data_IF_855578552494
#
_entry.id   IF_855578552494
#
_cell.length_a   1.000
_cell.length_b   1.000
_cell.length_c   1.000
_cell.angle_alpha   90.00
_cell.angle_beta   90.00
_cell.angle_gamma   90.00
#
_symmetry.space_group_name_H-M   'P 1'
#
loop_
_entity.id
_entity.type
_entity.pdbx_description
1 polymer ?
#
# COMPACT_ATOMS: atom_id res chain seq x y z
N UNK A 1 63.10 -1.36 -3.02
CA UNK A 1 62.07 -1.39 -4.15
C UNK A 1 61.14 -2.50 -4.03
N UNK A 2 61.01 -3.50 -3.47
CA UNK A 2 60.23 -4.65 -3.58
C UNK A 2 59.02 -4.35 -1.91
N UNK A 3 60.04 -3.95 -1.10
CA UNK A 3 59.18 -3.50 0.24
C UNK A 3 58.24 -2.58 -0.11
N UNK A 4 58.44 -1.65 -0.87
CA UNK A 4 57.91 0.12 -0.73
C UNK A 4 56.72 -1.04 -1.94
N UNK A 5 56.58 -1.49 -2.74
CA UNK A 5 55.88 -2.32 -3.52
C UNK A 5 54.38 -3.22 -2.65
N UNK A 6 55.34 -3.94 -2.11
CA UNK A 6 54.36 -4.40 -1.21
C UNK A 6 53.40 -3.64 -0.45
N UNK A 7 54.06 -2.66 0.29
CA UNK A 7 53.34 -1.93 0.99
C UNK A 7 52.27 -1.24 0.44
N UNK A 8 52.38 -0.51 -1.14
CA UNK A 8 51.30 0.19 -1.87
C UNK A 8 50.43 -0.94 -2.32
N UNK A 9 50.46 -2.49 -2.55
CA UNK A 9 49.82 -3.61 -2.61
C UNK A 9 48.67 -3.65 -1.64
N UNK A 10 49.40 -3.57 -0.41
CA UNK A 10 48.57 -3.65 0.75
C UNK A 10 47.82 -3.04 0.96
N UNK A 11 47.74 -1.49 1.17
CA UNK A 11 47.27 -0.33 1.05
C UNK A 11 45.91 -0.72 0.17
N UNK A 12 46.47 -0.51 -1.31
CA UNK A 12 45.52 -0.65 -2.21
C UNK A 12 44.01 -1.59 -1.98
N UNK A 13 45.01 -2.55 -1.16
CA UNK A 13 43.89 -3.76 -0.97
C UNK A 13 42.90 -3.27 0.40
N UNK A 14 43.82 -2.93 1.13
CA UNK A 14 42.57 -2.58 2.25
C UNK A 14 41.68 -1.17 1.95
N UNK A 15 42.10 -0.14 0.82
CA UNK A 15 41.46 0.60 0.40
C UNK A 15 40.27 0.15 -0.55
N UNK A 16 40.56 -0.63 -1.13
CA UNK A 16 39.54 -1.61 -1.86
C UNK A 16 38.44 -2.26 -1.31
N UNK A 17 38.84 -2.88 -0.37
CA UNK A 17 37.79 -3.66 0.68
C UNK A 17 37.10 -2.77 1.10
N UNK A 18 37.51 -1.63 1.81
CA UNK A 18 36.94 -0.66 2.46
C UNK A 18 35.78 -0.20 1.47
N UNK A 19 36.14 0.14 0.59
CA UNK A 19 35.31 0.72 -1.00
C UNK A 19 34.19 -0.16 -1.27
N UNK A 20 34.59 -1.56 -1.15
CA UNK A 20 33.57 -2.35 -1.28
C UNK A 20 32.45 -2.47 -0.60
N UNK A 21 33.17 -2.55 0.96
CA UNK A 21 32.20 -2.90 1.95
C UNK A 21 31.11 -1.67 2.13
N UNK A 22 31.63 -0.10 2.08
CA UNK A 22 30.87 0.76 1.99
C UNK A 22 29.53 0.83 0.85
N UNK A 23 29.99 0.46 -0.16
CA UNK A 23 29.00 0.05 -1.57
C UNK A 23 28.02 -0.98 -1.05
N UNK A 24 28.93 -1.87 -0.86
CA UNK A 24 27.54 -2.79 -0.43
C UNK A 24 26.41 -2.23 1.09
N UNK A 25 26.93 -1.95 2.16
CA UNK A 25 26.33 -0.77 2.93
C UNK A 25 25.11 -0.17 2.30
N UNK A 26 25.58 0.68 1.62
CA UNK A 26 24.78 1.53 0.89
C UNK A 26 23.73 1.22 0.10
N UNK A 27 23.96 -0.13 -0.86
CA UNK A 27 23.01 -0.93 -1.59
C UNK A 27 22.27 -1.51 -0.28
N UNK A 28 22.71 -1.94 0.64
CA UNK A 28 22.30 -2.69 1.32
C UNK A 28 20.68 -1.75 1.96
N UNK A 29 21.04 -0.32 2.14
CA UNK A 29 20.55 0.48 3.09
C UNK A 29 19.70 1.08 2.07
N UNK A 30 20.18 1.18 0.75
CA UNK A 30 18.63 1.77 -0.27
C UNK A 30 17.75 0.41 -0.32
N UNK A 31 18.10 -0.74 -0.46
CA UNK A 31 16.91 -1.57 -0.85
C UNK A 31 16.34 -2.58 -0.17
N UNK A 32 17.25 -2.09 1.33
CA UNK A 32 16.02 -2.90 2.66
C UNK A 32 14.55 -2.51 2.74
N UNK A 33 14.59 -1.43 2.89
CA UNK A 33 13.07 -0.88 3.01
C UNK A 33 11.77 -1.83 1.59
N UNK A 34 12.52 -1.85 0.41
CA UNK A 34 11.91 -2.97 -0.23
C UNK A 34 11.69 -4.12 -0.40
N UNK A 35 12.73 -5.03 0.19
CA UNK A 35 12.75 -6.12 0.79
C UNK A 35 11.90 -6.52 2.17
N UNK A 36 12.06 -5.49 2.57
CA UNK A 36 11.14 -5.55 3.44
C UNK A 36 9.52 -5.44 3.43
N UNK A 37 9.19 -4.77 2.26
CA UNK A 37 7.81 -4.95 1.80
C UNK A 37 7.01 -6.19 1.41
N UNK A 38 7.90 -6.24 0.57
CA UNK A 38 8.13 -7.76 -0.54
C UNK A 38 7.60 -9.00 0.90
N UNK A 39 8.59 -8.79 2.17
CA UNK A 39 8.99 -10.26 2.68
C UNK A 39 7.67 -10.14 3.88
N UNK A 40 7.07 -8.91 4.34
CA UNK A 40 6.17 -8.83 5.23
C UNK A 40 4.83 -9.08 4.11
N UNK A 41 4.48 -8.74 3.00
CA UNK A 41 3.78 -9.43 2.07
C UNK A 41 3.58 -10.57 2.10
N UNK A 42 4.60 -11.42 1.75
CA UNK A 42 5.14 -12.71 1.89
C UNK A 42 4.40 -13.64 2.85
N UNK A 43 4.80 -13.11 4.23
CA UNK A 43 4.64 -13.35 5.63
C UNK A 43 3.16 -13.72 5.74
N UNK A 44 2.84 -12.59 6.05
CA UNK A 44 0.75 -12.01 5.62
C UNK A 44 0.43 -13.27 4.74
N UNK A 45 1.01 -13.45 3.28
CA UNK A 45 -0.17 -14.31 3.20
C UNK A 45 -0.55 -15.39 3.24
N UNK A 46 1.13 -16.16 3.75
CA UNK A 46 1.51 -17.61 4.58
C UNK A 46 0.70 -17.79 5.95
N UNK A 47 0.55 -16.48 6.59
CA UNK A 47 -0.15 -16.35 7.31
C UNK A 47 -1.89 -16.49 7.65
N UNK A 48 -2.00 -16.16 6.45
CA UNK A 48 -3.68 -16.18 5.87
C UNK A 48 -3.83 -17.46 5.13
N UNK A 49 -3.62 -18.30 4.48
CA UNK A 49 -3.37 -19.46 3.89
C UNK A 49 -3.35 -20.77 5.24
N UNK A 50 -2.75 -20.26 6.45
CA UNK A 50 -2.43 -21.50 7.49
C UNK A 50 -3.66 -20.77 8.23
N UNK A 51 -4.57 -19.66 8.28
CA UNK A 51 -5.83 -19.52 9.37
C UNK A 51 -6.96 -20.07 8.78
N UNK A 52 -6.67 -20.24 6.83
CA UNK A 52 -7.88 -20.92 6.38
C UNK A 52 -8.15 -22.34 6.14
N UNK A 53 -6.69 -22.89 6.52
CA UNK A 53 -6.32 -24.45 6.90
C UNK A 53 -6.80 -24.78 8.18
N UNK A 54 -7.02 -23.96 9.49
CA UNK A 54 -7.62 -24.04 10.59
C UNK A 54 -9.15 -23.86 10.63
N UNK A 55 -9.71 -23.35 10.07
CA UNK A 55 -10.95 -23.00 9.67
C UNK A 55 -11.66 -24.05 9.10
N UNK A 56 -10.98 -24.93 8.01
CA UNK A 56 -11.73 -26.65 7.50
C UNK A 56 -11.63 -27.42 8.32
N UNK A 57 -11.37 -27.62 9.93
CA UNK A 57 -11.77 -28.03 10.75
C UNK A 57 -12.55 -28.10 11.46
N UNK A 58 -13.97 -28.80 11.37
CA UNK A 58 -15.06 -28.69 11.86
C UNK A 58 -15.12 -29.19 13.55
N UNK A 59 -15.56 -27.53 14.04
CA UNK A 59 -15.76 -27.76 15.67
C UNK A 59 -17.45 -28.31 15.91
N UNK A 60 -17.34 -29.07 16.56
CA UNK A 60 -18.71 -29.01 16.83
C UNK A 60 -20.04 -27.63 17.40
N UNK A 61 -21.00 -28.62 16.86
CA UNK A 61 -21.93 -27.21 16.82
C UNK A 61 -22.70 -26.80 17.89
N UNK A 62 -22.18 -26.77 18.92
CA UNK A 62 -23.27 -26.26 20.30
C UNK A 62 -22.00 -24.47 20.87
N UNK A 63 -20.80 -24.25 20.12
CA UNK A 63 -20.16 -23.16 19.97
C UNK A 63 -20.33 -22.12 19.17
N UNK A 64 -21.24 -22.30 17.91
CA UNK A 64 -21.44 -21.20 16.91
C UNK A 64 -22.36 -19.92 17.03
N UNK A 65 -22.83 -19.89 17.99
CA UNK A 65 -23.54 -18.76 18.00
C UNK A 65 -22.52 -17.86 18.91
N UNK A 66 -21.62 -18.59 19.68
CA UNK A 66 -21.06 -17.41 20.66
C UNK A 66 -19.71 -17.10 19.82
N UNK A 67 -18.99 -18.24 18.89
CA UNK A 67 -18.34 -17.58 18.10
C UNK A 67 -18.83 -16.24 16.50
N UNK A 68 -19.97 -16.66 16.15
CA UNK A 68 -20.57 -15.57 14.98
C UNK A 68 -20.69 -14.52 15.67
N UNK A 69 -21.19 -14.41 17.54
CA UNK A 69 -21.00 -12.57 17.49
C UNK A 69 -20.02 -12.07 18.14
N UNK A 70 -19.04 -13.38 18.32
CA UNK A 70 -17.49 -12.80 18.58
C UNK A 70 -16.78 -12.17 17.76
N UNK A 71 -17.07 -12.60 16.31
CA UNK A 71 -16.31 -11.86 14.74
C UNK A 71 -17.19 -11.14 14.28
N UNK A 72 -18.55 -11.46 14.88
CA UNK A 72 -19.28 -10.18 14.47
C UNK A 72 -19.01 -8.34 15.49
N UNK A 73 -18.80 -9.01 16.71
CA UNK A 73 -17.83 -8.14 17.78
C UNK A 73 -16.44 -7.20 16.69
N UNK A 74 -15.29 -8.45 16.79
CA UNK A 74 -14.44 -8.37 16.25
C UNK A 74 -14.01 -7.69 14.38
N UNK A 75 -15.52 -7.89 13.60
CA UNK A 75 -15.29 -7.34 12.24
C UNK A 75 -15.21 -5.43 12.39
N UNK A 76 -16.18 -5.34 13.99
CA UNK A 76 -16.57 -3.72 14.06
C UNK A 76 -15.25 -2.45 14.94
N UNK A 77 -14.34 -3.82 15.30
CA UNK A 77 -13.22 -3.42 15.80
C UNK A 77 -11.97 -2.87 15.02
N UNK A 78 -11.16 -1.86 15.35
CA UNK A 78 -10.49 -1.44 14.56
C UNK A 78 -9.28 -1.81 15.41
N UNK A 79 -8.85 -3.07 14.57
CA UNK A 79 -7.59 -3.46 15.32
C UNK A 79 -6.11 -3.03 14.84
N UNK A 80 -6.06 -2.06 14.12
CA UNK A 80 -4.75 -1.19 13.73
C UNK A 80 -4.58 -0.03 14.44
N UNK A 81 -3.41 -0.18 14.15
CA UNK A 81 -2.85 1.73 14.55
C UNK A 81 -3.20 2.90 13.51
N UNK A 82 -4.43 3.73 13.44
CA UNK A 82 -5.27 4.68 12.56
C UNK A 82 -4.24 5.63 12.88
N UNK A 83 -3.38 6.02 11.85
CA UNK A 83 -2.39 7.27 11.34
C UNK A 83 -3.36 8.91 11.74
N UNK A 84 -4.65 8.83 11.66
CA UNK A 84 -5.26 9.94 11.23
C UNK A 84 -6.92 9.25 11.51
N UNK A 85 -7.75 10.10 12.81
CA UNK A 85 -9.07 9.51 12.86
C UNK A 85 -9.88 10.06 11.75
N UNK A 86 -9.17 11.28 11.34
CA UNK A 86 -10.33 12.39 10.41
C UNK A 86 -9.99 10.93 8.74
N UNK A 87 -9.31 11.03 8.37
CA UNK A 87 -9.69 10.17 6.83
C UNK A 87 -8.12 9.36 7.52
N UNK A 88 -8.31 7.76 7.15
CA UNK A 88 -7.03 6.74 6.89
C UNK A 88 -7.60 5.92 6.21
N UNK A 89 -6.12 5.43 5.44
CA UNK A 89 -6.59 3.99 4.75
C UNK A 89 -5.95 2.61 5.40
N UNK A 90 -6.27 1.50 5.33
CA UNK A 90 -5.15 -0.14 5.68
C UNK A 90 -5.85 -0.90 4.36
N UNK A 91 -5.08 -1.53 4.10
CA UNK A 91 -5.17 -2.60 3.11
C UNK A 91 -4.26 -3.63 4.02
N UNK A 92 -4.71 -4.74 5.02
CA UNK A 92 -4.18 -5.30 5.54
C UNK A 92 -3.04 -6.30 4.55
N UNK A 93 -3.72 -7.03 3.19
CA UNK A 93 -2.66 -7.53 2.59
C UNK A 93 -1.52 -7.40 2.38
N UNK A 94 -1.22 -6.01 1.71
CA UNK A 94 -0.37 -5.58 1.79
C UNK A 94 0.28 -4.66 2.44
N UNK A 95 -0.12 -4.49 3.88
CA UNK A 95 0.38 -3.85 5.12
C UNK A 95 0.42 -2.40 4.63
N UNK A 96 -0.15 -1.40 3.76
CA UNK A 96 -0.27 -0.78 3.39
C UNK A 96 -0.96 -0.20 4.39
N UNK A 97 -0.70 1.45 4.88
CA UNK A 97 -1.44 2.14 6.14
C UNK A 97 -0.93 3.62 5.64
N UNK A 98 -1.67 4.15 5.98
CA UNK A 98 -1.73 6.06 5.33
C UNK A 98 -3.03 6.63 5.87
N UNK A 99 -2.41 7.79 6.21
CA UNK A 99 -3.42 9.11 6.53
C UNK A 99 -4.31 9.42 5.16
N UNK A 100 -4.99 10.19 5.02
CA UNK A 100 -5.48 10.07 3.44
C UNK A 100 -5.56 12.33 3.55
N UNK A 101 -5.04 12.54 2.19
CA UNK A 101 -5.38 13.88 2.02
C UNK A 101 -6.60 14.28 1.52
N UNK A 102 -7.48 14.91 1.94
CA UNK A 102 -8.91 15.14 1.15
C UNK A 102 -8.52 16.42 0.34
N UNK A 103 -9.59 16.45 -0.74
CA UNK A 103 -9.97 17.47 -1.97
C UNK A 103 -8.72 18.07 -2.26
N UNK A 104 -7.71 17.13 -3.16
CA UNK A 104 -6.53 17.04 -3.60
C UNK A 104 -7.06 17.65 -5.15
N UNK A 105 -6.75 18.59 -5.91
CA UNK A 105 -6.67 18.95 -6.96
C UNK A 105 -6.02 17.94 -7.97
N UNK A 106 -6.61 16.44 -8.79
CA UNK A 106 -5.31 15.65 -9.35
C UNK A 106 -4.99 16.55 -10.50
N UNK A 107 -5.52 17.53 -11.35
CA UNK A 107 -4.91 17.98 -12.27
C UNK A 107 -4.23 18.92 -11.93
N UNK A 108 -4.05 19.68 -10.45
CA UNK A 108 -3.00 20.84 -10.50
C UNK A 108 -1.20 19.99 -9.56
N UNK A 109 -0.64 19.59 -10.45
CA UNK A 109 0.45 18.63 -10.00
C UNK A 109 1.20 19.36 -8.84
N UNK A 110 1.33 20.54 -8.55
CA UNK A 110 2.14 21.11 -7.48
C UNK A 110 1.05 20.52 -6.18
N UNK A 111 -0.21 20.53 -6.20
CA UNK A 111 -1.09 20.17 -5.08
C UNK A 111 -0.69 19.06 -4.67
N UNK A 112 -1.14 18.39 -5.92
CA UNK A 112 -1.14 16.44 -5.51
C UNK A 112 0.33 16.10 -5.32
N UNK A 113 1.42 16.38 -5.93
CA UNK A 113 3.02 16.22 -4.95
C UNK A 113 3.00 16.55 -3.64
N UNK A 114 2.36 17.73 -2.99
CA UNK A 114 2.64 18.03 -1.63
C UNK A 114 1.35 17.23 -0.66
N UNK A 115 0.04 16.63 -1.41
CA UNK A 115 -0.13 15.58 -0.98
C UNK A 115 0.70 14.59 -0.46
N UNK A 116 1.12 13.75 -1.67
CA UNK A 116 1.40 12.60 -1.79
C UNK A 116 2.61 12.27 -0.88
N UNK A 117 3.34 13.34 -0.81
CA UNK A 117 4.34 13.75 0.44
C UNK A 117 3.99 13.30 1.59
N UNK A 118 2.46 13.48 2.21
CA UNK A 118 2.54 13.70 3.42
C UNK A 118 1.14 11.65 3.40
N UNK A 119 1.04 11.29 2.53
CA UNK A 119 -0.07 10.31 2.52
C UNK A 119 -0.74 9.88 1.16
N UNK A 120 -1.90 9.07 1.43
CA UNK A 120 -2.14 8.99 0.15
C UNK A 120 -3.15 10.40 0.21
N UNK A 121 -3.67 10.87 -1.75
CA UNK A 121 -4.49 11.84 -1.58
C UNK A 121 -6.13 11.49 -2.45
N UNK A 122 -7.18 12.06 -1.70
CA UNK A 122 -8.67 11.89 -2.00
C UNK A 122 -8.59 13.15 -3.16
N UNK A 123 -9.02 12.30 -4.53
CA UNK A 123 -9.72 13.79 -5.60
C UNK A 123 -10.39 14.32 -5.31
N UNK A 124 -10.15 16.03 -5.16
CA UNK A 124 -11.16 16.93 -5.44
C UNK A 124 -13.03 16.73 -6.05
N UNK A 125 -13.64 16.72 -5.35
CA UNK A 125 -15.07 17.08 -6.14
C UNK A 125 -15.58 15.39 -6.84
N UNK A 126 -15.40 14.53 -5.36
CA UNK A 126 -15.44 13.05 -5.79
C UNK A 126 -16.12 12.78 -4.12
N UNK A 127 -16.99 11.88 -4.30
CA UNK A 127 -17.96 11.29 -2.74
C UNK A 127 -16.70 10.89 -1.86
N UNK A 128 -16.95 10.66 -0.51
CA UNK A 128 -16.84 10.29 0.53
C UNK A 128 -16.87 8.96 0.86
N UNK A 129 -16.34 8.04 1.61
CA UNK A 129 -16.37 7.18 2.44
C UNK A 129 -17.74 6.87 3.13
N UNK A 130 -18.84 5.90 2.62
CA UNK A 130 -20.28 5.88 3.03
C UNK A 130 -21.11 6.94 1.97
N UNK A 131 -21.07 7.34 1.14
CA UNK A 131 -21.60 8.33 0.20
C UNK A 131 -21.66 7.47 -1.03
N UNK A 132 -23.18 7.22 -1.74
CA UNK A 132 -23.20 6.98 -3.27
C UNK A 132 -22.40 8.03 -4.13
N UNK A 133 -21.52 7.25 -5.32
CA UNK A 133 -20.60 7.71 -5.86
C UNK A 133 -19.37 6.97 -5.76
N UNK A 134 -17.95 7.97 -6.26
CA UNK A 134 -16.66 7.48 -6.53
C UNK A 134 -15.77 8.18 -5.35
N UNK A 135 -15.52 7.22 -4.17
CA UNK A 135 -14.31 7.82 -3.59
C UNK A 135 -12.84 7.45 -4.30
N UNK A 136 -12.20 8.22 -4.89
CA UNK A 136 -11.23 8.16 -5.51
C UNK A 136 -9.79 8.48 -4.20
N UNK A 137 -9.20 7.69 -4.68
CA UNK A 137 -7.88 7.45 -3.77
C UNK A 137 -6.79 7.13 -4.75
N UNK A 138 -5.31 8.33 -4.47
CA UNK A 138 -4.32 8.24 -5.15
C UNK A 138 -2.59 7.97 -4.87
N UNK A 139 -1.72 7.10 -4.72
CA UNK A 139 -0.77 7.46 -4.21
C UNK A 139 0.53 6.99 -5.39
N UNK A 140 1.76 6.96 -4.63
CA UNK A 140 2.91 6.58 -5.48
C UNK A 140 2.80 5.21 -5.44
N UNK A 141 3.40 4.48 -6.44
CA UNK A 141 4.11 3.26 -6.76
C UNK A 141 5.69 3.42 -6.98
N UNK A 142 6.40 3.75 -6.08
CA UNK A 142 8.01 4.00 -6.79
C UNK A 142 8.21 2.87 -6.71
N UNK A 143 9.14 2.40 -7.59
CA UNK A 143 10.17 1.15 -7.71
C UNK A 143 11.80 1.46 -6.83
N UNK A 144 11.76 2.37 -6.97
CA UNK A 144 13.60 3.08 -6.59
C UNK A 144 13.04 2.80 -4.97
N UNK A 145 14.47 2.48 -4.52
CA UNK A 145 14.20 2.34 -2.83
C UNK A 145 14.49 3.36 -2.37
N UNK A 146 15.44 4.53 -3.12
CA UNK A 146 15.48 6.00 -2.47
C UNK A 146 14.21 6.44 -2.71
N UNK A 147 13.33 6.35 -3.57
CA UNK A 147 12.01 7.05 -3.94
C UNK A 147 10.78 6.74 -2.98
N UNK A 148 11.08 5.35 -2.72
CA UNK A 148 10.09 4.40 -1.57
C UNK A 148 10.09 5.25 -0.15
N UNK A 149 11.79 5.23 0.56
CA UNK A 149 11.27 6.20 1.66
C UNK A 149 10.81 7.71 1.38
N UNK A 150 11.08 8.23 0.39
CA UNK A 150 11.20 9.72 0.17
C UNK A 150 9.92 9.89 -0.05
N UNK A 151 9.22 9.18 -0.72
CA UNK A 151 7.55 9.11 -1.28
C UNK A 151 6.46 8.71 -1.18
N UNK A 152 7.00 7.89 -0.03
CA UNK A 152 5.71 7.39 0.68
C UNK A 152 4.95 6.14 -0.05
N UNK A 153 5.98 5.29 -0.77
CA UNK A 153 4.81 4.71 -2.09
C UNK A 153 4.15 3.81 -1.35
N UNK A 154 3.13 4.25 -0.77
CA UNK A 154 2.17 2.91 0.17
C UNK A 154 1.31 2.17 -1.15
N UNK A 155 1.15 2.84 -1.69
CA UNK A 155 0.39 1.92 -3.06
C UNK A 155 1.61 0.58 -4.04
N UNK A 156 3.28 0.68 -3.43
CA UNK A 156 3.73 -0.18 -4.46
C UNK A 156 3.22 -1.48 -4.65
N UNK A 157 2.75 -2.35 -3.53
CA UNK A 157 2.37 -3.67 -3.90
C UNK A 157 0.50 -3.42 -4.15
N UNK A 158 -0.02 -2.05 -4.63
CA UNK A 158 -1.22 -2.20 -4.82
C UNK A 158 -1.45 -3.41 -6.13
N UNK A 159 -0.92 -3.61 -7.14
CA UNK A 159 -0.63 -5.12 -7.88
C UNK A 159 -0.60 -6.39 -7.40
N UNK A 160 -0.90 -6.94 -6.37
CA UNK A 160 -0.89 -7.28 -5.39
C UNK A 160 -2.24 -8.12 -5.10
N UNK A 161 -2.99 -6.83 -5.13
CA UNK A 161 -4.88 -7.00 -4.26
C UNK A 161 -5.42 -8.04 -6.01
N UNK A 162 -5.97 -8.76 -4.97
CA UNK A 162 -7.42 -9.48 -5.99
C UNK A 162 -8.66 -9.02 -5.57
N UNK A 163 -9.48 -9.76 -6.73
CA UNK A 163 -10.67 -9.69 -6.17
C UNK A 163 -11.45 -10.70 -4.73
N UNK A 164 -11.68 -9.91 -3.54
CA UNK A 164 -12.22 -10.85 -2.56
C UNK A 164 -11.32 -9.68 -1.20
N UNK A 165 -10.24 -9.38 -1.83
CA UNK A 165 -9.29 -8.86 -0.38
C UNK A 165 -10.58 -7.48 0.43
N UNK A 166 -9.47 -7.15 1.10
CA UNK A 166 -10.44 -6.10 2.18
C UNK A 166 -9.49 -4.99 1.83
N UNK A 167 -10.07 -3.68 2.21
CA UNK A 167 -9.88 -2.71 2.25
C UNK A 167 -10.62 -1.41 3.05
N UNK A 168 -9.77 -0.93 4.56
CA UNK A 168 -10.36 -0.69 5.23
C UNK A 168 -10.11 1.09 5.18
N UNK A 169 -10.96 2.34 4.99
CA UNK A 169 -11.10 3.35 5.36
C UNK A 169 -11.69 4.04 7.19
N UNK A 170 -11.09 4.71 7.63
CA UNK A 170 -11.54 5.40 9.02
C UNK A 170 -12.02 6.65 7.97
N UNK A 171 -12.74 7.42 8.41
CA UNK A 171 -13.18 8.53 7.86
C UNK A 171 -14.32 8.99 9.02
N UNK A 172 -13.72 10.23 9.51
CA UNK A 172 -14.26 11.21 10.43
C UNK A 172 -14.97 9.82 11.52
N UNK A 173 -13.53 9.46 11.99
CA UNK A 173 -14.10 8.20 13.08
C UNK A 173 -14.92 7.14 13.04
N UNK A 174 -15.52 6.85 12.23
CA UNK A 174 -16.23 5.53 11.82
C UNK A 174 -15.16 4.72 10.65
N UNK A 175 -15.44 3.45 10.77
CA UNK A 175 -14.73 1.91 10.46
C UNK A 175 -15.42 1.71 8.78
N UNK A 176 -15.28 2.42 7.67
CA UNK A 176 -16.35 1.71 6.50
C UNK A 176 -15.10 0.38 6.24
N UNK A 177 -15.56 -0.78 5.75
CA UNK A 177 -15.09 -1.63 4.99
C UNK A 177 -15.36 -2.03 3.31
N UNK A 178 -14.34 -1.97 2.35
CA UNK A 178 -14.63 -2.44 1.38
C UNK A 178 -14.04 -3.41 0.78
N UNK A 179 -14.42 -4.63 -0.27
CA UNK A 179 -14.42 -5.90 -0.72
C UNK A 179 -13.87 -5.35 -2.38
N UNK A 180 -12.42 -5.85 -2.79
CA UNK A 180 -12.03 -5.37 -4.30
C UNK A 180 -12.91 -6.81 -4.86
N UNK A 181 -13.33 -5.65 -6.24
CA UNK A 181 -14.26 -6.31 -6.98
C UNK A 181 -13.21 -6.58 -7.94
N UNK A 182 -12.35 -5.62 -9.04
CA UNK A 182 -11.40 -5.88 -10.00
C UNK A 182 -10.64 -5.01 -9.90
N UNK A 183 -9.23 -5.78 -10.69
CA UNK A 183 -8.19 -4.72 -10.69
C UNK A 183 -7.85 -4.46 -12.35
N UNK A 184 -7.21 -3.11 -12.61
CA UNK A 184 -7.71 -2.98 -14.01
C UNK A 184 -5.99 -1.69 -14.57
N UNK A 185 -5.51 -2.06 -15.66
CA UNK A 185 -4.45 -1.63 -15.67
C UNK A 185 -4.67 -0.12 -17.20
N UNK A 186 -5.04 0.85 -16.79
CA UNK A 186 -5.35 1.69 -17.27
C UNK A 186 -4.38 2.32 -18.21
N UNK A 187 -4.40 3.36 -19.68
CA UNK A 187 -3.24 4.27 -20.17
C UNK A 187 -3.28 5.23 -19.44
N UNK A 188 -2.45 5.88 -19.00
CA UNK A 188 -2.00 7.08 -18.32
C UNK A 188 -3.46 8.54 -18.22
N UNK A 189 -3.38 9.01 -19.69
CA UNK A 189 -4.67 9.80 -19.50
C UNK A 189 -6.07 9.24 -19.48
N UNK A 190 -6.98 8.19 -18.88
CA UNK A 190 -7.62 7.35 -19.01
C UNK A 190 -8.57 7.77 -17.63
N UNK A 191 -9.35 8.88 -17.47
CA UNK A 191 -9.76 9.34 -15.76
C UNK A 191 -11.47 8.85 -15.86
N UNK A 192 -11.98 7.84 -16.77
CA UNK A 192 -12.70 7.10 -16.23
C UNK A 192 -13.41 7.13 -15.33
N UNK A 193 -12.49 7.07 -13.63
CA UNK A 193 -13.10 7.02 -12.50
C UNK A 193 -13.21 8.39 -11.98
N UNK A 194 -12.31 9.00 -12.49
CA UNK A 194 -12.33 10.85 -11.95
C UNK A 194 -13.50 11.58 -12.71
N UNK A 195 -14.71 10.52 -12.83
CA UNK A 195 -16.02 11.67 -13.68
C UNK A 195 -16.98 11.13 -12.27
N UNK A 196 -17.85 11.94 -11.46
CA UNK A 196 -18.63 11.84 -10.41
C UNK A 196 -19.76 10.53 -10.89
N UNK A 197 -19.76 9.51 -10.17
CA UNK A 197 -21.23 8.37 -10.63
C UNK A 197 -22.23 8.64 -9.41
N UNK A 198 -23.33 8.14 -9.72
CA UNK A 198 -24.47 8.32 -8.66
C UNK A 198 -25.37 6.86 -8.38
N UNK A 199 -24.60 6.02 -8.91
CA UNK A 199 -25.37 4.78 -8.80
C UNK A 199 -25.09 3.62 -8.01
N UNK A 200 -23.99 3.60 -7.47
CA UNK A 200 -23.02 2.63 -6.52
C UNK A 200 -22.27 3.81 -5.46
N UNK A 201 -22.05 3.20 -4.07
CA UNK A 201 -20.80 3.55 -3.28
C UNK A 201 -19.85 2.95 -4.14
N UNK A 202 -18.79 3.34 -4.54
CA UNK A 202 -17.62 2.44 -5.14
C UNK A 202 -15.94 3.41 -4.69
N UNK A 203 -15.30 3.11 -4.13
CA UNK A 203 -14.33 2.85 -4.28
C UNK A 203 -12.81 2.86 -4.79
N UNK A 204 -12.21 4.03 -5.67
CA UNK A 204 -11.27 2.98 -6.78
C UNK A 204 -9.78 3.77 -5.61
N UNK A 205 -8.95 2.86 -5.68
CA UNK A 205 -7.47 2.99 -5.64
C UNK A 205 -6.87 3.13 -6.72
N UNK A 206 -6.26 4.19 -6.70
CA UNK A 206 -5.06 4.18 -8.20
C UNK A 206 -3.98 4.52 -8.16
N UNK A 207 -2.70 4.13 -8.70
CA UNK A 207 -1.01 4.11 -8.43
C UNK A 207 -0.29 4.31 -9.92
N UNK A 208 0.51 4.60 -10.18
CA UNK A 208 1.35 4.30 -11.52
C UNK A 208 1.66 3.19 -11.42
N UNK A 209 1.90 2.80 -12.57
CA UNK A 209 1.99 1.28 -13.40
C UNK A 209 3.26 0.95 -14.72
N UNK A 210 4.14 -0.29 -15.03
CA UNK A 210 4.50 -0.64 -13.98
C UNK A 210 5.45 0.14 -12.93
N UNK A 211 5.23 -0.34 -11.31
CA UNK A 211 6.24 0.87 -10.59
C UNK A 211 7.19 1.02 -10.96
N UNK A 212 7.58 2.69 -10.66
CA UNK A 212 8.40 3.70 -10.86
C UNK A 212 8.50 4.40 -12.53
N UNK A 213 7.15 3.78 -12.86
CA UNK A 213 7.15 4.32 -14.65
C UNK A 213 5.35 6.06 -14.42
N UNK A 214 5.22 6.06 -15.35
CA UNK A 214 4.30 7.01 -15.28
C UNK A 214 3.57 6.36 -16.44
N UNK A 215 3.63 5.54 -17.16
CA UNK A 215 3.59 5.09 -18.38
C UNK A 215 1.59 4.84 -18.63
N UNK A 216 1.53 3.85 -17.13
CA UNK A 216 -0.15 3.50 -17.34
C UNK A 216 -0.50 3.89 -15.99
N UNK A 217 -1.56 3.54 -15.64
CA UNK A 217 -2.12 3.57 -14.12
C UNK A 217 -2.56 2.33 -14.17
N UNK A 218 -2.91 1.35 -12.39
CA UNK A 218 -3.10 0.35 -12.04
C UNK A 218 -4.19 0.63 -11.52
N UNK A 219 -5.61 0.36 -11.19
CA UNK A 219 -6.25 1.01 -10.99
C UNK A 219 -7.08 -0.43 -9.83
N UNK A 220 -7.78 -0.47 -8.63
CA UNK A 220 -8.17 -1.09 -8.44
C UNK A 220 -10.21 -0.54 -7.86
N UNK A 221 -10.67 -1.50 -8.33
CA UNK A 221 -12.14 -1.30 -7.95
C UNK A 221 -12.40 -1.87 -6.36
N UNK A 222 -13.08 -1.48 -5.65
CA UNK A 222 -13.70 -1.92 -4.23
C UNK A 222 -15.18 -1.74 -4.32
N UNK A 223 -15.93 -2.33 -3.63
CA UNK A 223 -17.38 -1.82 -3.39
C UNK A 223 -17.38 -2.40 -1.92
N UNK A 224 -18.68 -1.32 -1.21
CA UNK A 224 -19.11 -1.95 0.07
C UNK A 224 -19.04 -3.24 0.57
N UNK A 225 -18.05 -3.62 1.57
CA UNK A 225 -18.26 -5.02 2.36
C UNK A 225 -19.08 -5.54 3.00
#
# INVERSE_FOLDING_TARGET
>A
LIVRLKRIAWTLRKTGAGLMLAACVGVGYIYLPLAGAEIRYKINNLRSSIFNLQSTFKLPSSGLSKIKIAQERASRSIDWEVPDSNFSINIPKISARSRVIENVNAGVEREYLAALKNGVAQAAGLSHPGEVGTTYLFAHSTNSPVNYARYNAVFYLLDKLVAGDVVELIYKDRLYKYTVRSTEVLVARDTRYLVPQQEEEILILQTCYPPGTSWKRLVVVAVPG
#
